data_IF_714167387929
#
_entry.id   IF_714167387929
#
_cell.length_a   1.000
_cell.length_b   1.000
_cell.length_c   1.000
_cell.angle_alpha   90.00
_cell.angle_beta   90.00
_cell.angle_gamma   90.00
#
_symmetry.space_group_name_H-M   'P 1'
#
loop_
_entity.id
_entity.type
_entity.pdbx_description
1 polymer ?
#
# COMPACT_ATOMS: atom_id res chain seq x y z
N UNK A 1 -37.07 -10.80 -29.94
CA UNK A 1 -38.02 -9.78 -28.94
C UNK A 1 -38.08 -8.78 -28.40
N UNK A 2 -38.68 -7.87 -28.57
CA UNK A 2 -38.77 -6.67 -27.87
C UNK A 2 -39.09 -6.34 -26.39
N UNK A 3 -37.71 -6.37 -25.50
CA UNK A 3 -38.08 -6.36 -24.57
C UNK A 3 -38.37 -5.33 -23.83
N UNK A 4 -38.81 -4.10 -24.70
CA UNK A 4 -39.38 -3.12 -24.28
C UNK A 4 -40.88 -2.87 -23.40
N UNK A 5 -41.48 -3.83 -23.99
CA UNK A 5 -42.96 -4.13 -23.35
C UNK A 5 -43.20 -4.47 -21.84
N UNK A 6 -42.01 -5.46 -21.35
CA UNK A 6 -41.82 -6.24 -20.26
C UNK A 6 -40.79 -5.48 -19.46
N UNK A 7 -40.10 -4.41 -20.16
CA UNK A 7 -38.99 -3.80 -18.86
C UNK A 7 -40.16 -2.20 -18.57
N UNK A 8 -41.07 -1.80 -20.00
CA UNK A 8 -42.25 -0.63 -19.22
C UNK A 8 -43.29 -1.14 -18.42
N UNK A 9 -43.56 -2.28 -18.74
CA UNK A 9 -44.14 -2.89 -17.51
C UNK A 9 -43.91 -2.77 -16.22
N UNK A 10 -42.58 -3.79 -15.95
CA UNK A 10 -41.66 -3.55 -14.69
C UNK A 10 -41.47 -2.30 -14.26
N UNK A 11 -40.96 -1.55 -15.40
CA UNK A 11 -40.94 0.37 -14.88
C UNK A 11 -41.89 1.12 -13.96
N UNK A 12 -43.41 0.67 -14.73
CA UNK A 12 -44.75 1.38 -14.69
C UNK A 12 -45.24 0.76 -13.19
N UNK A 13 -45.13 -0.57 -13.13
CA UNK A 13 -46.54 -1.41 -12.15
C UNK A 13 -45.72 -2.17 -10.94
N UNK A 14 -44.14 -1.61 -11.01
CA UNK A 14 -43.62 -2.41 -10.35
C UNK A 14 -41.90 -1.81 -9.54
N UNK A 15 -42.33 -0.25 -9.56
CA UNK A 15 -41.60 0.78 -9.43
C UNK A 15 -41.26 0.63 -7.65
N UNK A 16 -42.01 0.32 -7.07
CA UNK A 16 -41.52 0.20 -5.44
C UNK A 16 -41.52 -0.72 -4.96
N UNK A 17 -41.62 -2.16 -5.79
CA UNK A 17 -41.74 -3.56 -5.60
C UNK A 17 -40.42 -4.38 -5.73
N UNK A 18 -40.03 -5.09 -4.29
CA UNK A 18 -38.33 -5.78 -4.48
C UNK A 18 -38.92 -7.38 -5.39
N UNK A 19 -40.03 -7.63 -5.29
CA UNK A 19 -40.77 -8.35 -6.50
C UNK A 19 -41.60 -8.28 -7.32
N UNK A 20 -41.49 -8.82 -8.50
CA UNK A 20 -42.34 -8.22 -9.91
C UNK A 20 -42.72 -9.57 -10.46
N UNK A 21 -44.03 -9.37 -10.46
CA UNK A 21 -45.21 -10.94 -10.72
C UNK A 21 -45.57 -10.23 -12.82
N UNK A 22 -44.60 -10.65 -13.99
CA UNK A 22 -44.94 -9.77 -15.05
C UNK A 22 -46.09 -10.96 -15.25
N UNK A 23 -47.52 -11.42 -15.75
CA UNK A 23 -47.91 -11.71 -16.26
C UNK A 23 -47.65 -11.90 -17.96
N UNK A 24 -47.64 -13.15 -18.12
CA UNK A 24 -47.40 -13.89 -19.92
C UNK A 24 -48.64 -14.48 -20.40
N UNK A 25 -49.64 -13.68 -21.14
CA UNK A 25 -50.82 -14.53 -21.45
C UNK A 25 -50.30 -15.08 -22.52
N UNK A 26 -50.71 -16.21 -23.46
CA UNK A 26 -50.67 -16.24 -24.85
C UNK A 26 -52.10 -16.58 -25.65
N UNK A 27 -52.38 -16.14 -26.65
CA UNK A 27 -53.89 -16.27 -26.96
C UNK A 27 -53.35 -16.81 -28.25
N UNK A 28 -54.74 -17.76 -28.47
CA UNK A 28 -55.16 -18.39 -30.12
C UNK A 28 -55.83 -18.37 -30.69
N UNK A 29 -56.29 -17.74 -31.91
CA UNK A 29 -57.24 -17.76 -32.25
C UNK A 29 -58.43 -18.59 -32.95
N UNK A 30 -58.07 -19.42 -32.62
CA UNK A 30 -58.06 -21.15 -33.34
C UNK A 30 -58.31 -21.90 -32.11
N UNK A 31 -58.98 -23.15 -31.66
CA UNK A 31 -59.01 -23.67 -30.85
C UNK A 31 -57.92 -25.21 -31.06
N UNK A 32 -57.07 -25.61 -30.17
CA UNK A 32 -55.89 -26.27 -30.48
C UNK A 32 -54.97 -26.48 -29.45
N UNK A 33 -53.95 -27.51 -29.18
CA UNK A 33 -52.84 -27.43 -28.05
C UNK A 33 -51.92 -26.67 -28.24
N UNK A 34 -51.53 -25.89 -27.66
CA UNK A 34 -50.31 -25.13 -27.07
C UNK A 34 -49.67 -25.89 -26.26
N UNK A 35 -48.14 -25.59 -26.90
CA UNK A 35 -47.04 -25.99 -25.99
C UNK A 35 -45.85 -25.12 -26.07
N UNK A 36 -45.83 -24.80 -25.19
CA UNK A 36 -44.33 -24.03 -24.32
C UNK A 36 -42.75 -24.37 -23.98
N UNK A 37 -42.20 -24.50 -24.99
CA UNK A 37 -40.59 -25.58 -24.41
C UNK A 37 -39.70 -24.26 -24.03
N UNK A 38 -38.92 -24.43 -23.40
CA UNK A 38 -37.29 -23.50 -23.09
C UNK A 38 -37.58 -21.92 -23.16
N UNK A 39 -38.41 -21.38 -22.44
CA UNK A 39 -38.85 -19.86 -22.29
C UNK A 39 -37.85 -19.45 -21.37
N UNK A 40 -37.03 -19.04 -21.94
CA UNK A 40 -35.59 -18.14 -21.33
C UNK A 40 -35.99 -16.68 -21.18
N UNK A 41 -35.58 -15.89 -20.21
CA UNK A 41 -35.92 -14.47 -19.86
C UNK A 41 -34.63 -14.14 -19.46
N UNK A 42 -34.08 -13.90 -20.60
CA UNK A 42 -32.64 -12.57 -19.61
C UNK A 42 -32.87 -11.36 -19.59
N UNK A 43 -32.70 -10.66 -18.63
CA UNK A 43 -32.50 -8.92 -18.11
C UNK A 43 -30.93 -9.26 -17.74
N UNK A 44 -30.59 -7.61 -18.78
CA UNK A 44 -29.02 -7.44 -17.94
C UNK A 44 -29.45 -6.41 -16.41
N UNK A 45 -28.68 -6.34 -15.37
CA UNK A 45 -29.04 -6.52 -14.23
C UNK A 45 -27.89 -4.47 -14.09
N UNK A 46 -27.76 -4.26 -15.05
CA UNK A 46 -27.54 -2.88 -15.41
C UNK A 46 -28.17 -1.95 -15.62
N UNK A 47 -28.07 -0.84 -14.82
CA UNK A 47 -26.67 -0.56 -13.40
C UNK A 47 -26.88 -0.82 -12.44
N UNK A 48 -26.15 -1.40 -11.62
CA UNK A 48 -26.07 -1.62 -10.35
C UNK A 48 -25.73 0.12 -9.15
N UNK A 49 -26.33 0.22 -8.86
CA UNK A 49 -26.07 1.62 -7.99
C UNK A 49 -25.64 1.44 -6.44
N UNK A 50 -24.69 1.90 -5.96
CA UNK A 50 -24.36 1.58 -4.80
C UNK A 50 -24.60 3.24 -3.99
N UNK A 51 -25.60 3.73 -2.98
CA UNK A 51 -25.47 4.75 -2.60
C UNK A 51 -24.78 4.77 -0.88
N UNK A 52 -23.67 4.98 -0.99
CA UNK A 52 -23.08 5.01 0.17
C UNK A 52 -21.96 6.42 -0.05
N UNK A 53 -22.28 6.93 0.93
CA UNK A 53 -21.91 8.10 1.01
C UNK A 53 -19.94 8.60 1.04
N UNK A 54 -19.68 7.62 2.20
CA UNK A 54 -18.60 6.99 2.34
C UNK A 54 -17.77 6.76 2.29
N UNK A 55 -17.84 6.04 0.46
CA UNK A 55 -16.73 5.81 -0.92
C UNK A 55 -16.64 6.98 -1.80
N UNK A 56 -17.73 7.98 -1.83
CA UNK A 56 -17.82 9.33 -2.58
C UNK A 56 -16.17 10.02 -2.76
N UNK A 57 -15.56 9.88 -1.26
CA UNK A 57 -14.10 10.69 -1.45
C UNK A 57 -13.19 9.93 -1.69
N UNK A 58 -13.24 8.44 -2.08
CA UNK A 58 -12.28 7.39 -2.84
C UNK A 58 -11.63 7.87 -4.05
N UNK A 59 -10.48 8.29 -4.17
CA UNK A 59 -10.13 8.83 -5.78
C UNK A 59 -9.50 6.98 -5.94
N UNK A 60 -10.16 6.54 -7.21
CA UNK A 60 -10.06 5.10 -7.48
C UNK A 60 -11.09 4.12 -7.70
N UNK A 61 -11.09 3.43 -8.97
CA UNK A 61 -11.84 1.83 -9.05
C UNK A 61 -11.68 1.08 -7.99
N UNK A 62 -12.92 0.63 -7.32
CA UNK A 62 -12.94 -0.24 -6.53
C UNK A 62 -13.18 -1.22 -7.10
N UNK A 63 -12.08 -2.30 -7.14
CA UNK A 63 -13.36 -3.61 -7.85
C UNK A 63 -13.60 -4.38 -6.97
N UNK A 64 -14.73 -5.03 -7.85
CA UNK A 64 -15.84 -5.76 -6.78
C UNK A 64 -15.67 -6.74 -7.56
N UNK A 65 -16.07 -7.69 -6.47
CA UNK A 65 -16.54 -9.53 -7.16
C UNK A 65 -17.77 -9.47 -6.89
N UNK A 66 -18.04 -10.11 -8.14
CA UNK A 66 -20.04 -10.07 -7.64
C UNK A 66 -20.45 -11.57 -7.71
N UNK A 67 -20.72 -12.44 -7.36
CA UNK A 67 -21.17 -13.60 -6.83
C UNK A 67 -22.39 -13.76 -6.95
N UNK A 68 -23.44 -14.57 -8.06
CA UNK A 68 -24.59 -15.09 -8.50
C UNK A 68 -24.78 -16.05 -8.04
N UNK A 69 -25.77 -16.46 -7.02
CA UNK A 69 -26.27 -17.74 -6.77
C UNK A 69 -27.73 -17.21 -6.27
N UNK A 70 -28.64 -18.30 -7.04
CA UNK A 70 -30.20 -17.99 -7.24
C UNK A 70 -30.73 -17.04 -7.30
N UNK A 71 -30.34 -16.07 -7.85
CA UNK A 71 -31.10 -14.84 -8.38
C UNK A 71 -30.48 -13.76 -7.05
N UNK A 72 -29.46 -13.97 -6.08
CA UNK A 72 -28.83 -13.07 -5.42
C UNK A 72 -27.79 -13.08 -5.89
N UNK A 73 -27.76 -11.61 -5.60
CA UNK A 73 -26.01 -11.26 -5.73
C UNK A 73 -25.41 -10.89 -4.46
N UNK A 74 -24.69 -11.91 -4.06
CA UNK A 74 -23.55 -11.70 -2.39
C UNK A 74 -22.74 -10.62 -3.04
N UNK A 75 -22.55 -9.70 -2.37
CA UNK A 75 -21.31 -9.09 -2.64
C UNK A 75 -20.36 -9.54 -1.26
N UNK A 76 -19.14 -9.70 -0.76
CA UNK A 76 -18.64 -10.89 0.13
C UNK A 76 -17.10 -9.94 -0.23
N UNK A 77 -16.50 -10.12 0.72
CA UNK A 77 -14.96 -9.49 0.98
C UNK A 77 -14.69 -8.31 0.75
N UNK A 78 -15.38 -7.32 1.01
CA UNK A 78 -15.25 -6.22 0.91
C UNK A 78 -14.02 -5.70 1.92
N UNK A 79 -12.93 -5.02 1.71
CA UNK A 79 -12.09 -4.58 2.58
C UNK A 79 -11.39 -3.02 2.24
N UNK A 80 -12.41 -2.10 3.00
CA UNK A 80 -12.27 -0.45 2.50
C UNK A 80 -11.02 -0.30 3.88
N UNK A 81 -9.63 -0.18 3.34
CA UNK A 81 -8.62 0.43 4.17
C UNK A 81 -8.50 1.82 3.69
N UNK A 82 -9.23 2.98 5.49
CA UNK A 82 -8.92 4.46 4.75
C UNK A 82 -7.74 4.54 5.91
N UNK A 83 -6.02 4.38 4.61
CA UNK A 83 -4.75 4.32 5.87
C UNK A 83 -4.77 6.00 6.14
N UNK A 84 -5.93 6.76 5.85
CA UNK A 84 -5.92 8.41 6.00
C UNK A 84 -4.66 9.21 5.01
N UNK A 85 -4.77 10.59 5.83
CA UNK A 85 -3.53 11.32 4.73
C UNK A 85 -4.67 12.74 4.32
N UNK A 86 -3.40 13.83 4.73
CA UNK A 86 -4.18 15.25 4.44
C UNK A 86 -5.12 15.47 5.50
N UNK A 87 -5.13 14.86 6.59
CA UNK A 87 -6.47 15.86 7.25
C UNK A 87 -5.71 16.60 8.44
N UNK A 88 -6.89 17.84 8.95
CA UNK A 88 -5.91 19.07 9.33
C UNK A 88 -6.82 18.54 10.61
N UNK A 89 -6.33 18.54 11.93
CA UNK A 89 -6.68 18.83 13.22
C UNK A 89 -5.90 19.76 13.70
N UNK A 90 -6.93 20.26 14.49
CA UNK A 90 -6.16 21.34 15.58
C UNK A 90 -6.27 21.48 16.99
N UNK A 91 -5.31 21.25 17.41
CA UNK A 91 -4.89 21.05 18.69
C UNK A 91 -4.97 22.17 19.52
N UNK A 92 -5.45 22.19 20.69
CA UNK A 92 -5.30 23.27 21.48
C UNK A 92 -4.52 23.38 22.62
N UNK A 93 -3.58 24.09 22.83
CA UNK A 93 -3.14 24.03 24.32
C UNK A 93 -3.59 24.71 25.37
N UNK A 94 -4.04 24.99 26.33
CA UNK A 94 -4.69 26.07 26.97
C UNK A 94 -4.39 26.09 28.52
N UNK A 95 -4.43 26.93 29.35
CA UNK A 95 -4.28 26.89 30.66
C UNK A 95 -5.57 26.57 31.06
N UNK A 96 -5.28 25.88 32.51
CA UNK A 96 -6.67 25.20 33.49
C UNK A 96 -7.94 26.25 33.26
N UNK A 97 -7.82 27.51 33.63
CA UNK A 97 -8.97 28.26 33.29
C UNK A 97 -9.54 28.54 32.05
N UNK A 98 -8.76 28.30 30.76
CA UNK A 98 -8.88 28.46 29.23
C UNK A 98 -8.96 29.69 29.24
N UNK A 99 -8.39 30.82 30.06
CA UNK A 99 -8.08 32.17 30.00
C UNK A 99 -7.08 32.05 28.67
N UNK A 100 -5.83 31.63 28.66
CA UNK A 100 -4.72 31.88 27.75
C UNK A 100 -4.74 30.38 27.06
N UNK A 101 -5.09 30.64 25.72
CA UNK A 101 -4.78 29.11 24.86
C UNK A 101 -4.01 29.91 23.21
N UNK A 102 -3.69 28.20 23.20
CA UNK A 102 -2.67 29.05 21.30
C UNK A 102 -3.64 27.39 20.81
N UNK A 103 -3.35 27.68 19.54
CA UNK A 103 -4.04 26.82 18.67
C UNK A 103 -3.11 26.22 17.78
N UNK A 104 -2.77 24.47 17.30
CA UNK A 104 -1.78 24.46 15.98
C UNK A 104 -2.43 23.81 14.97
N UNK A 105 -2.75 23.79 14.35
CA UNK A 105 -2.75 23.14 13.01
C UNK A 105 -2.10 21.93 12.86
N UNK A 106 -2.58 20.51 13.25
CA UNK A 106 -1.67 19.21 12.98
C UNK A 106 -2.03 18.43 11.66
N UNK A 107 -1.56 18.63 10.12
CA UNK A 107 -1.64 17.79 9.86
C UNK A 107 -0.88 16.50 9.29
N UNK A 108 -2.06 15.29 9.57
CA UNK A 108 -1.09 14.14 9.47
C UNK A 108 -1.27 13.20 8.23
N UNK A 109 -0.17 13.01 7.64
CA UNK A 109 -0.16 12.13 6.18
C UNK A 109 0.77 10.65 6.26
N UNK A 110 0.02 9.80 5.88
CA UNK A 110 0.27 8.55 6.20
C UNK A 110 1.75 8.41 5.14
N UNK A 111 3.15 8.13 5.55
CA UNK A 111 4.38 7.60 5.25
C UNK A 111 4.55 5.81 5.43
N UNK A 112 4.32 5.11 4.66
CA UNK A 112 4.77 4.03 5.19
C UNK A 112 5.91 3.14 3.97
N UNK A 113 6.44 1.97 3.54
CA UNK A 113 7.12 1.72 2.66
C UNK A 113 7.20 -0.21 2.94
N UNK A 114 7.05 -0.66 1.88
CA UNK A 114 7.15 -2.44 2.03
C UNK A 114 8.87 -2.27 1.32
N UNK A 115 9.16 -3.50 1.89
CA UNK A 115 10.56 -3.92 0.83
C UNK A 115 10.45 -5.38 0.90
N UNK A 116 11.21 -6.27 -0.45
CA UNK A 116 11.56 -7.35 -0.46
C UNK A 116 12.86 -7.64 -0.50
N UNK A 117 13.67 -9.10 0.02
CA UNK A 117 14.68 -9.83 -0.45
C UNK A 117 14.12 -10.18 -2.34
N UNK A 118 16.09 -10.67 -2.47
CA UNK A 118 15.79 -11.34 -3.68
C UNK A 118 15.43 -12.66 -3.14
N UNK A 119 14.67 -13.38 -4.74
CA UNK A 119 14.35 -15.01 -4.26
C UNK A 119 15.23 -15.93 -3.27
N UNK A 120 14.67 -16.23 -2.71
CA UNK A 120 14.63 -17.51 -1.49
C UNK A 120 16.01 -16.71 -0.81
N UNK A 121 16.01 -15.72 -0.47
CA UNK A 121 16.54 -15.33 0.92
C UNK A 121 15.40 -14.04 1.37
N UNK A 122 15.89 -14.84 3.17
CA UNK A 122 15.01 -13.74 4.18
C UNK A 122 16.00 -13.32 4.93
N UNK A 123 17.43 -12.99 5.00
CA UNK A 123 17.76 -12.42 5.89
C UNK A 123 19.25 -11.51 5.59
N UNK A 124 19.91 -10.36 6.13
CA UNK A 124 20.71 -9.44 5.39
C UNK A 124 21.68 -10.06 5.71
N UNK A 125 23.24 -10.60 5.25
CA UNK A 125 24.29 -11.21 6.10
C UNK A 125 25.44 -10.95 4.92
N UNK A 126 26.73 -10.60 5.56
CA UNK A 126 27.77 -9.98 4.59
C UNK A 126 28.83 -11.68 5.25
N UNK A 127 28.91 -12.53 3.91
CA UNK A 127 30.01 -13.59 4.15
C UNK A 127 31.35 -13.05 3.42
N UNK A 128 32.28 -12.28 4.36
CA UNK A 128 33.76 -12.17 3.89
C UNK A 128 34.43 -12.92 3.71
N UNK A 129 35.29 -13.15 2.39
CA UNK A 129 36.51 -14.50 2.09
C UNK A 129 37.70 -14.04 3.24
N UNK A 130 38.06 -12.90 4.20
CA UNK A 130 38.78 -12.65 5.28
C UNK A 130 38.38 -11.08 5.90
N UNK A 131 39.42 -11.01 7.07
CA UNK A 131 39.32 -9.86 7.69
C UNK A 131 39.64 -8.38 7.01
N UNK A 132 40.08 -8.68 5.83
CA UNK A 132 40.61 -7.86 4.93
C UNK A 132 40.18 -7.32 3.61
N UNK A 133 38.87 -8.11 3.36
CA UNK A 133 37.99 -8.46 1.56
C UNK A 133 37.28 -7.03 1.78
N UNK A 134 37.90 -6.55 0.37
CA UNK A 134 36.93 -4.88 -0.19
C UNK A 134 35.87 -5.40 -0.58
N UNK A 135 35.07 -4.37 -1.08
CA UNK A 135 33.27 -4.44 -1.61
C UNK A 135 32.66 -5.82 -1.72
N UNK A 136 32.35 -6.47 -0.33
CA UNK A 136 32.31 -7.69 -0.17
C UNK A 136 30.50 -7.32 -0.02
N UNK A 137 29.46 -8.00 -1.14
CA UNK A 137 28.19 -7.63 -0.97
C UNK A 137 27.37 -8.16 -0.03
N UNK A 138 25.54 -8.21 0.54
CA UNK A 138 25.31 -9.37 1.00
C UNK A 138 25.00 -10.96 0.57
N UNK A 139 24.49 -11.42 0.74
CA UNK A 139 24.65 -12.43 0.11
C UNK A 139 22.92 -12.41 -0.56
N UNK A 140 22.71 -13.15 -1.68
CA UNK A 140 21.77 -12.66 -3.14
C UNK A 140 21.47 -11.30 -3.38
N UNK A 141 22.54 -10.61 -3.07
CA UNK A 141 23.06 -9.27 -4.21
C UNK A 141 23.83 -9.67 -5.04
N UNK A 142 23.49 -8.71 -6.59
CA UNK A 142 24.05 -9.01 -7.92
C UNK A 142 24.61 -7.44 -8.22
N UNK A 143 25.55 -8.02 -9.57
CA UNK A 143 25.07 -6.59 -10.20
C UNK A 143 23.77 -5.95 -10.87
N UNK A 144 22.67 -6.71 -11.31
CA UNK A 144 21.80 -6.68 -12.07
C UNK A 144 20.01 -7.00 -10.76
N UNK A 145 20.94 -7.54 -9.41
CA UNK A 145 19.84 -7.66 -8.21
C UNK A 145 20.34 -6.88 -6.92
N UNK A 146 19.25 -5.70 -6.61
CA UNK A 146 19.62 -4.90 -5.87
C UNK A 146 19.40 -6.16 -4.06
N UNK A 147 19.59 -5.52 -2.58
CA UNK A 147 19.40 -6.48 -2.18
C UNK A 147 18.05 -6.28 -1.40
N UNK A 148 17.89 -4.93 -1.61
CA UNK A 148 16.10 -4.47 -1.01
C UNK A 148 15.60 -3.96 -2.21
N UNK A 149 14.73 -4.41 -2.65
CA UNK A 149 13.50 -3.56 -3.73
C UNK A 149 12.35 -2.95 -2.54
N UNK A 150 12.48 -1.34 -2.24
CA UNK A 150 11.45 -0.85 -1.37
C UNK A 150 10.56 -0.25 -2.61
N UNK A 151 9.33 -0.40 -1.70
CA UNK A 151 8.17 0.10 -2.77
C UNK A 151 7.62 1.07 -1.69
N UNK A 152 7.19 2.48 -1.90
CA UNK A 152 6.62 4.03 -1.01
C UNK A 152 4.85 3.24 -1.00
N UNK A 153 4.69 3.01 0.41
CA UNK A 153 3.41 3.65 0.43
C UNK A 153 2.52 4.80 0.92
N UNK A 154 3.33 5.77 0.67
CA UNK A 154 2.69 6.89 0.64
C UNK A 154 1.21 7.82 0.46
N UNK A 155 -0.07 7.62 1.41
CA UNK A 155 -0.84 8.25 1.19
C UNK A 155 -1.46 9.65 1.68
N UNK A 156 -2.58 10.54 1.16
CA UNK A 156 -2.90 11.59 0.87
C UNK A 156 -2.04 12.39 0.69
N UNK A 157 -1.46 12.19 -0.50
CA UNK A 157 -1.05 13.37 -1.87
C UNK A 157 0.06 13.93 -1.04
N UNK A 158 0.98 13.24 -0.61
CA UNK A 158 2.22 14.12 -0.04
C UNK A 158 2.98 13.16 -0.31
N UNK A 159 4.39 13.73 -1.25
CA UNK A 159 5.30 13.00 -1.37
C UNK A 159 6.19 12.54 0.04
N UNK A 160 7.07 11.14 -0.36
CA UNK A 160 8.24 10.77 1.13
C UNK A 160 9.55 10.52 0.96
N UNK A 161 9.98 10.98 1.95
CA UNK A 161 11.70 10.52 2.05
C UNK A 161 11.91 9.46 2.73
N UNK A 162 12.73 8.11 1.63
CA UNK A 162 13.16 6.83 2.92
C UNK A 162 14.50 7.03 3.15
N UNK A 163 14.54 6.62 3.96
CA UNK A 163 15.85 6.84 5.29
C UNK A 163 16.60 5.24 5.94
N UNK A 164 17.82 5.30 6.06
CA UNK A 164 18.42 4.02 6.54
C UNK A 164 18.89 4.41 7.92
N UNK A 165 19.08 4.23 8.95
CA UNK A 165 20.00 4.19 10.23
C UNK A 165 20.29 2.96 10.37
N UNK A 166 21.99 3.04 10.89
CA UNK A 166 22.70 1.61 11.66
C UNK A 166 22.96 1.94 12.87
N UNK A 167 22.63 1.57 13.80
CA UNK A 167 22.52 1.34 15.06
C UNK A 167 23.83 1.17 15.80
N UNK A 168 24.37 0.50 14.86
CA UNK A 168 26.27 -0.30 15.55
C UNK A 168 27.08 0.28 14.17
N UNK A 169 28.26 1.10 14.35
CA UNK A 169 29.06 0.16 13.72
C UNK A 169 30.78 -0.30 14.42
N UNK A 170 31.46 -0.80 13.43
CA UNK A 170 32.34 -1.34 13.58
C UNK A 170 33.31 -0.75 13.13
N UNK A 171 34.50 -0.18 14.05
CA UNK A 171 35.75 0.72 13.46
C UNK A 171 36.28 0.03 12.31
N UNK A 172 36.64 -1.03 11.97
CA UNK A 172 37.23 -1.93 10.99
C UNK A 172 36.30 -2.29 9.99
N UNK A 173 34.83 -2.00 9.79
CA UNK A 173 34.13 -2.44 8.68
C UNK A 173 33.63 -0.94 8.28
N UNK A 174 33.47 -0.51 7.34
CA UNK A 174 32.74 0.34 6.63
C UNK A 174 31.70 -0.13 5.57
N UNK A 175 30.01 0.18 5.92
CA UNK A 175 29.41 -0.20 5.32
C UNK A 175 28.64 0.67 4.51
N UNK A 176 28.93 1.00 3.48
CA UNK A 176 28.20 1.65 2.10
C UNK A 176 27.27 0.86 1.71
N UNK A 177 25.99 2.11 1.50
CA UNK A 177 24.51 1.84 0.28
C UNK A 177 24.45 3.01 -0.34
N UNK A 178 23.84 2.29 -1.56
CA UNK A 178 23.44 3.02 -2.53
C UNK A 178 22.39 2.87 -3.10
N UNK A 179 21.65 3.65 -3.92
CA UNK A 179 20.45 3.53 -5.18
C UNK A 179 20.84 3.26 -6.09
N UNK A 180 22.37 3.10 -6.56
CA UNK A 180 22.54 2.28 -7.58
C UNK A 180 23.63 1.49 -7.75
N UNK A 181 23.75 0.20 -8.48
CA UNK A 181 24.95 -1.21 -8.33
C UNK A 181 26.07 -0.19 -8.69
N UNK A 182 26.64 0.85 -8.02
CA UNK A 182 27.72 1.85 -7.78
C UNK A 182 28.49 2.11 -6.71
N UNK A 183 29.15 1.57 -6.06
CA UNK A 183 29.47 1.64 -4.78
C UNK A 183 30.03 3.06 -4.32
N UNK A 184 31.08 3.77 -5.56
CA UNK A 184 31.63 4.74 -6.07
C UNK A 184 31.46 6.00 -5.38
N UNK A 185 29.19 6.14 -5.83
CA UNK A 185 28.50 6.72 -5.49
C UNK A 185 27.59 6.51 -4.42
N UNK A 186 27.60 5.94 -3.38
CA UNK A 186 26.92 5.38 -2.64
C UNK A 186 27.39 6.31 -1.59
N UNK A 187 26.49 6.21 -0.53
CA UNK A 187 26.55 6.32 1.28
C UNK A 187 27.43 5.92 1.75
N UNK A 188 28.28 6.36 2.80
CA UNK A 188 28.70 5.41 3.83
C UNK A 188 27.96 5.70 5.32
N UNK A 189 27.33 4.84 5.47
CA UNK A 189 26.19 4.97 6.36
C UNK A 189 26.92 4.58 8.04
N UNK A 190 27.37 5.57 8.56
CA UNK A 190 27.69 5.63 10.30
C UNK A 190 26.38 5.63 11.24
N UNK A 191 26.84 5.33 12.69
CA UNK A 191 26.02 5.02 13.61
C UNK A 191 25.32 6.46 13.94
N UNK A 192 24.04 5.85 14.39
CA UNK A 192 23.47 7.10 15.29
C UNK A 192 23.18 8.57 14.47
N UNK A 193 23.11 8.31 12.91
CA UNK A 193 22.46 9.57 12.41
C UNK A 193 21.77 8.55 10.81
N UNK A 194 20.75 9.16 10.38
CA UNK A 194 19.72 8.96 9.00
C UNK A 194 20.26 9.37 7.99
N UNK A 195 20.46 8.23 7.08
CA UNK A 195 21.20 8.76 5.55
C UNK A 195 19.52 8.65 4.88
N UNK A 196 19.22 9.80 4.13
CA UNK A 196 18.06 9.68 2.90
C UNK A 196 18.99 8.62 1.24
N UNK A 197 17.99 8.07 0.95
CA UNK A 197 18.46 7.17 -0.24
C UNK A 197 17.52 7.61 -1.06
N UNK A 198 16.18 7.99 -1.07
CA UNK A 198 14.81 8.61 -2.24
C UNK A 198 14.47 9.78 -0.97
N UNK A 199 13.89 11.00 -2.05
CA UNK A 199 13.79 11.93 -1.66
C UNK A 199 12.49 12.30 -2.86
N UNK A 200 11.56 13.03 -1.93
CA UNK A 200 9.98 13.54 -2.51
C UNK A 200 9.81 12.11 -3.66
N UNK A 201 9.88 10.81 -3.14
CA UNK A 201 9.23 10.37 -3.55
C UNK A 201 7.75 10.08 -3.28
N UNK A 202 7.36 9.52 -4.84
CA UNK A 202 5.33 9.51 -4.74
C UNK A 202 4.83 8.30 -4.53
N UNK A 203 3.93 8.10 -4.12
CA UNK A 203 3.22 6.50 -3.80
C UNK A 203 3.48 5.65 -5.33
N UNK A 204 3.81 4.56 -4.79
CA UNK A 204 4.69 3.64 -5.61
C UNK A 204 5.66 3.47 -6.20
N UNK A 205 6.07 4.65 -5.66
CA UNK A 205 7.73 4.51 -6.00
C UNK A 205 8.99 3.48 -5.65
N UNK A 206 9.58 3.08 -6.53
CA UNK A 206 10.33 2.12 -6.46
C UNK A 206 11.72 2.54 -6.13
N UNK A 207 12.45 1.81 -5.06
CA UNK A 207 13.64 2.60 -4.67
C UNK A 207 14.79 0.38 -4.42
N UNK A 208 15.34 1.12 -5.57
CA UNK A 208 16.45 -0.57 -5.35
C UNK A 208 17.93 -0.02 -4.35
N UNK A 209 18.07 -0.92 -3.48
CA UNK A 209 19.36 -0.21 -2.86
C UNK A 209 20.06 -1.82 -2.99
N UNK A 210 21.54 -1.03 -3.03
CA UNK A 210 22.68 -2.04 -2.94
C UNK A 210 23.53 -1.42 -1.62
N UNK A 211 24.15 -2.54 -1.28
CA UNK A 211 24.92 -2.67 -0.23
C UNK A 211 26.48 -3.03 -0.29
N UNK A 212 27.84 -2.56 0.42
CA UNK A 212 29.29 -3.11 0.38
C UNK A 212 29.29 -2.70 1.75
N UNK A 213 29.96 -3.68 2.27
CA UNK A 213 30.95 -3.95 3.19
C UNK A 213 32.56 -4.16 2.95
N UNK A 214 33.25 -3.24 3.32
CA UNK A 214 35.00 -3.24 3.42
C UNK A 214 35.53 -3.35 4.92
N UNK A 215 36.49 -4.55 5.06
CA UNK A 215 36.74 -4.81 6.46
C UNK A 215 38.22 -4.46 6.23
N UNK A 216 38.67 -4.00 7.24
CA UNK A 216 40.07 -3.74 7.57
C UNK A 216 40.24 -4.73 8.69
N UNK A 217 39.79 -5.81 9.28
CA UNK A 217 39.78 -5.99 10.65
C UNK A 217 41.25 -7.07 10.63
N UNK A 218 41.09 -7.53 11.61
CA UNK A 218 42.41 -8.67 12.00
C UNK A 218 41.74 -10.18 12.58
N UNK A 219 42.35 -11.07 12.65
CA UNK A 219 41.35 -12.17 13.14
C UNK A 219 41.28 -12.40 14.87
N UNK A 220 41.89 -11.45 15.46
CA UNK A 220 41.92 -11.56 17.07
C UNK A 220 40.47 -10.41 17.35
N UNK A 221 40.17 -9.50 16.64
CA UNK A 221 39.22 -8.85 17.01
C UNK A 221 37.38 -9.13 16.47
N UNK A 222 37.77 -9.77 15.53
CA UNK A 222 36.90 -10.05 14.95
C UNK A 222 36.38 -11.36 14.12
N UNK A 223 35.46 -12.25 14.63
CA UNK A 223 34.81 -12.98 13.96
C UNK A 223 33.45 -12.85 13.15
N UNK A 224 32.57 -11.95 13.12
CA UNK A 224 31.40 -12.52 13.04
C UNK A 224 31.04 -10.12 13.72
N UNK A 225 29.99 -9.94 12.43
CA UNK A 225 29.31 -8.25 12.52
C UNK A 225 28.39 -8.06 11.57
N UNK A 226 27.64 -8.49 12.69
CA UNK A 226 26.05 -8.29 12.00
C UNK A 226 24.76 -7.02 12.33
N UNK A 227 25.07 -6.14 11.50
CA UNK A 227 24.69 -5.01 11.96
C UNK A 227 23.04 -5.02 11.73
N UNK A 228 22.58 -3.89 12.82
CA UNK A 228 20.59 -4.20 12.48
C UNK A 228 20.50 -2.61 12.09
N UNK A 229 19.52 -3.20 10.72
CA UNK A 229 19.33 -1.65 9.97
C UNK A 229 17.65 -1.01 10.30
N UNK A 230 17.77 -0.17 10.65
CA UNK A 230 16.39 0.48 10.58
C UNK A 230 16.17 1.39 9.37
N UNK A 231 14.92 1.03 8.89
CA UNK A 231 14.60 2.24 7.46
C UNK A 231 12.96 2.60 8.30
N UNK A 232 12.56 4.00 7.35
CA UNK A 232 11.69 4.69 7.51
C UNK A 232 11.53 5.36 6.42
N UNK A 233 10.09 5.43 6.46
CA UNK A 233 9.50 6.50 5.00
C UNK A 233 9.15 7.65 5.96
N UNK A 234 9.27 8.72 5.73
CA UNK A 234 8.95 10.19 6.24
C UNK A 234 8.37 11.28 5.25
N UNK A 235 7.22 11.58 5.32
CA UNK A 235 6.65 12.09 4.40
C UNK A 235 7.49 13.91 4.19
N UNK A 236 7.73 14.05 2.91
CA UNK A 236 8.87 15.04 2.37
C UNK A 236 8.33 16.37 2.93
N UNK A 237 9.15 16.97 3.76
CA UNK A 237 8.91 18.60 4.24
C UNK A 237 7.89 17.99 5.29
N UNK A 238 8.13 17.67 6.23
CA UNK A 238 7.24 17.49 7.58
C UNK A 238 8.25 17.26 8.49
N UNK A 239 7.41 18.06 9.68
CA UNK A 239 8.10 18.13 10.61
C UNK A 239 9.07 16.87 12.37
N UNK A 240 7.82 15.99 11.45
CA UNK A 240 7.86 15.14 12.49
C UNK A 240 7.48 13.63 11.85
N UNK A 241 8.06 12.45 12.00
CA UNK A 241 8.19 11.04 11.58
C UNK A 241 7.62 10.17 13.01
N UNK A 242 6.52 9.53 12.45
CA UNK A 242 6.44 8.21 13.66
C UNK A 242 7.63 8.03 14.47
N UNK A 243 8.27 7.50 13.88
CA UNK A 243 9.60 6.54 14.07
C UNK A 243 10.57 7.64 15.22
N UNK A 244 10.28 9.06 14.98
CA UNK A 244 11.11 10.33 16.04
C UNK A 244 10.38 10.52 17.41
N UNK A 245 8.76 9.94 17.17
CA UNK A 245 8.01 9.81 18.69
C UNK A 245 8.04 8.70 19.29
N UNK A 246 9.60 9.05 20.23
CA UNK A 246 9.71 7.69 21.14
C UNK A 246 8.42 7.76 22.23
N UNK A 247 7.02 6.80 22.52
CA UNK A 247 6.49 6.54 23.83
C UNK A 247 6.97 5.99 24.32
N UNK A 248 7.35 6.90 25.44
CA UNK A 248 7.68 6.96 26.36
C UNK A 248 6.80 5.73 27.17
N UNK A 249 6.83 4.70 27.62
CA UNK A 249 6.42 3.54 28.26
C UNK A 249 6.63 3.73 29.41
#
# INVERSE_FOLDING_TARGET
>A
TNNSAIDSYVGIQCSDQTICAVPIEIHTGAGGLITVQNLEINKSINPITINVSLLENLNGDIPFIFELTDGNVTVSGIQIYYLGGNQTFVIRAHDSDYATNTSYNVVYYYSDYNYTYPAKIYYFEFIPKSPTSQNVTPYGQSSSKPIFNVTLDNWGGKTANFSIYLNESYSCVNLTASTSNNKSVGTLITNNTWHDFGTNLTYESELDLWFWADYNCNYTNWMFWEPTLYFRGCCYECDLCDEDVESVS
#
